data_IF_186727915442
#
_entry.id   IF_186727915442
#
_cell.length_a   1.000
_cell.length_b   1.000
_cell.length_c   1.000
_cell.angle_alpha   90.00
_cell.angle_beta   90.00
_cell.angle_gamma   90.00
#
_symmetry.space_group_name_H-M   'P 1'
#
loop_
_entity.id
_entity.type
_entity.pdbx_description
1 polymer ?
#
# COMPACT_ATOMS: atom_id res chain seq x y z
N UNK A 1 20.41 -60.56 28.81
CA UNK A 1 20.94 -58.76 28.18
C UNK A 1 20.11 -57.89 26.82
N UNK A 2 19.10 -57.19 27.56
CA UNK A 2 18.50 -56.85 26.92
C UNK A 2 18.96 -55.46 26.14
N UNK A 3 19.14 -55.38 24.98
CA UNK A 3 19.69 -54.39 24.45
C UNK A 3 18.59 -52.82 23.97
N UNK A 4 18.50 -51.84 24.81
CA UNK A 4 17.83 -51.20 24.17
C UNK A 4 18.09 -50.40 22.86
N UNK A 5 17.23 -50.35 22.08
CA UNK A 5 17.38 -49.94 20.91
C UNK A 5 16.72 -48.10 20.99
N UNK A 6 17.78 -47.74 21.70
CA UNK A 6 17.51 -46.02 21.61
C UNK A 6 16.82 -45.59 20.20
N UNK A 7 16.01 -45.94 19.87
CA UNK A 7 15.36 -45.09 18.30
C UNK A 7 15.08 -43.85 18.82
N UNK A 8 16.63 -43.14 18.53
CA UNK A 8 16.63 -41.50 18.53
C UNK A 8 15.91 -41.21 17.10
N UNK A 9 13.96 -40.66 17.40
CA UNK A 9 13.54 -39.86 16.44
C UNK A 9 13.75 -38.56 16.56
N UNK A 10 14.67 -38.39 15.44
CA UNK A 10 15.17 -37.02 15.49
C UNK A 10 14.11 -36.98 14.37
N UNK A 11 13.37 -36.39 15.14
CA UNK A 11 11.93 -35.43 14.35
C UNK A 11 13.08 -34.32 13.56
N UNK A 12 13.34 -34.31 12.67
CA UNK A 12 13.23 -32.90 11.97
C UNK A 12 12.10 -32.13 11.20
N UNK A 13 11.87 -31.46 12.31
CA UNK A 13 10.87 -30.15 12.63
C UNK A 13 11.14 -29.19 11.25
N UNK A 14 11.36 -29.67 10.18
CA UNK A 14 11.41 -28.31 9.01
C UNK A 14 10.10 -27.75 8.87
N UNK A 15 10.18 -26.71 10.40
CA UNK A 15 9.35 -25.50 10.51
C UNK A 15 9.64 -24.78 8.98
N UNK A 16 8.98 -24.81 7.85
CA UNK A 16 8.72 -24.44 6.98
C UNK A 16 8.24 -22.62 7.00
N UNK A 17 8.96 -22.04 7.59
CA UNK A 17 7.89 -20.49 8.12
C UNK A 17 7.66 -19.79 7.05
N UNK A 18 6.22 -20.51 6.67
CA UNK A 18 5.66 -19.63 5.32
C UNK A 18 4.88 -18.62 6.14
N UNK A 19 5.48 -17.58 6.98
CA UNK A 19 5.10 -16.46 7.50
C UNK A 19 5.48 -15.88 6.52
N UNK A 20 4.07 -15.24 5.77
CA UNK A 20 3.93 -14.03 4.96
C UNK A 20 3.74 -13.82 4.09
N UNK A 21 4.15 -15.46 3.01
CA UNK A 21 4.12 -14.87 1.11
C UNK A 21 2.35 -15.26 1.06
N UNK A 22 1.62 -14.81 1.27
CA UNK A 22 0.33 -14.01 0.76
C UNK A 22 0.76 -13.51 -0.68
N UNK A 23 -0.35 -13.05 -1.39
CA UNK A 23 -0.03 -12.77 -2.97
C UNK A 23 0.66 -11.03 -2.54
N UNK A 24 1.25 -10.96 -3.42
CA UNK A 24 2.27 -9.40 -2.91
C UNK A 24 1.02 -8.61 -3.48
N UNK A 25 0.71 -7.59 -2.84
CA UNK A 25 0.04 -6.51 -3.82
C UNK A 25 0.79 -5.49 -4.77
N UNK A 26 -0.09 -5.60 -5.79
CA UNK A 26 0.69 -4.89 -6.49
C UNK A 26 0.04 -3.55 -6.61
N UNK A 27 0.82 -2.14 -6.62
CA UNK A 27 0.04 -1.26 -6.45
C UNK A 27 0.32 0.11 -7.93
N UNK A 28 -0.22 -0.50 -8.72
CA UNK A 28 1.23 0.31 -10.17
C UNK A 28 -0.28 0.84 -11.41
N UNK A 29 -1.93 0.78 -10.84
CA UNK A 29 -2.84 1.05 -11.68
C UNK A 29 -2.64 2.85 -11.36
N UNK A 30 -2.16 3.67 -12.60
CA UNK A 30 -2.80 5.15 -12.72
C UNK A 30 -0.80 5.67 -13.42
N UNK A 31 -0.86 6.70 -13.00
CA UNK A 31 -1.24 7.46 -11.91
C UNK A 31 -1.99 8.31 -11.89
N UNK A 32 -2.76 9.37 -11.32
CA UNK A 32 -3.35 10.63 -11.14
C UNK A 32 -3.19 11.22 -10.15
N UNK A 33 -3.19 12.64 -10.62
CA UNK A 33 -2.43 13.64 -9.47
C UNK A 33 -3.57 13.97 -8.72
N UNK A 34 -3.17 13.94 -7.54
CA UNK A 34 -4.14 14.73 -6.35
C UNK A 34 -3.33 15.58 -5.53
N UNK A 35 -4.17 16.35 -4.84
CA UNK A 35 -3.57 17.29 -3.81
C UNK A 35 -4.36 17.05 -2.82
N UNK A 36 -3.54 16.96 -1.57
CA UNK A 36 -3.84 16.95 -0.37
C UNK A 36 -2.68 18.01 0.48
N UNK A 37 -3.20 18.34 1.91
CA UNK A 37 -1.65 19.56 2.30
C UNK A 37 -1.85 20.49 1.28
N UNK A 38 -1.94 21.07 0.43
CA UNK A 38 -1.93 21.97 -0.39
C UNK A 38 -0.79 21.59 -1.40
N UNK A 39 -0.48 20.22 -1.89
CA UNK A 39 1.04 19.12 -2.21
C UNK A 39 0.18 18.12 -2.81
N UNK A 40 0.77 18.19 -3.93
CA UNK A 40 0.91 16.95 -5.35
C UNK A 40 0.76 15.83 -4.87
N UNK A 41 0.21 14.66 -4.88
CA UNK A 41 0.30 13.65 -5.23
C UNK A 41 0.30 12.46 -6.03
N UNK A 42 1.02 11.79 -6.40
CA UNK A 42 0.49 10.83 -7.47
C UNK A 42 -0.64 9.08 -7.07
N UNK A 43 -1.23 9.26 -6.99
CA UNK A 43 -2.30 7.91 -6.78
C UNK A 43 -2.10 7.20 -7.97
N UNK A 44 -1.74 5.74 -6.95
CA UNK A 44 -1.93 4.71 -8.05
C UNK A 44 -3.32 3.52 -7.30
N UNK A 45 -3.82 2.87 -7.88
CA UNK A 45 -4.69 1.56 -7.31
C UNK A 45 -3.85 0.46 -7.02
N UNK A 46 -4.18 -0.48 -6.42
CA UNK A 46 -3.85 -1.76 -6.53
C UNK A 46 -4.72 -2.86 -7.30
N UNK A 47 -3.86 -3.65 -7.51
CA UNK A 47 -4.38 -4.90 -8.77
C UNK A 47 -5.62 -5.67 -7.39
N UNK A 48 -5.93 -5.10 -6.37
CA UNK A 48 -7.34 -5.52 -5.52
C UNK A 48 -8.22 -4.98 -6.06
N UNK A 49 -8.23 -3.33 -6.90
CA UNK A 49 -9.47 -2.76 -7.23
C UNK A 49 -9.88 -1.64 -5.84
N UNK A 50 -9.25 -1.75 -5.10
CA UNK A 50 -9.97 -1.30 -3.25
C UNK A 50 -8.61 -0.12 -2.82
N UNK A 51 -7.20 -0.78 -2.54
CA UNK A 51 -6.20 0.09 -1.93
C UNK A 51 -5.56 1.05 -3.07
N UNK A 52 -5.26 2.16 -2.13
CA UNK A 52 -4.61 3.24 -3.09
C UNK A 52 -3.12 3.13 -2.51
N UNK A 53 -2.30 3.79 -3.13
CA UNK A 53 -1.16 4.24 -2.75
C UNK A 53 -0.61 5.30 -3.23
N UNK A 54 -0.72 6.52 -2.24
CA UNK A 54 -0.14 8.10 -2.76
C UNK A 54 0.96 8.49 -2.39
N UNK A 55 1.76 8.99 -3.44
CA UNK A 55 3.40 8.80 -3.36
C UNK A 55 3.65 10.42 -3.57
N UNK A 56 3.97 10.83 -2.78
CA UNK A 56 4.18 12.52 -2.85
C UNK A 56 5.16 12.78 -4.57
N UNK A 57 4.52 13.73 -5.20
CA UNK A 57 5.00 14.00 -6.58
C UNK A 57 6.13 14.55 -6.39
N UNK A 58 6.89 14.41 -7.41
CA UNK A 58 8.37 14.63 -7.74
C UNK A 58 8.38 16.29 -7.80
N UNK A 59 9.88 16.59 -6.92
CA UNK A 59 9.32 18.20 -6.57
C UNK A 59 8.75 19.08 -5.61
N UNK A 60 7.77 17.92 -5.10
CA UNK A 60 6.68 18.73 -3.97
C UNK A 60 7.59 18.90 -2.69
N UNK A 61 6.53 19.23 -1.83
CA UNK A 61 7.03 19.64 -0.42
C UNK A 61 7.74 18.53 0.62
N UNK A 62 6.25 17.90 -0.13
CA UNK A 62 6.37 16.14 1.28
C UNK A 62 7.69 14.93 0.50
N UNK A 63 7.94 15.00 -0.58
CA UNK A 63 9.09 14.46 -0.92
C UNK A 63 9.72 14.29 -0.65
N UNK A 64 10.29 13.16 0.48
CA UNK A 64 9.79 11.64 -0.36
C UNK A 64 9.15 11.53 0.67
N UNK A 65 7.77 10.76 0.19
CA UNK A 65 6.76 10.23 1.62
C UNK A 65 5.63 9.32 0.79
N UNK A 66 5.02 8.33 1.52
CA UNK A 66 3.94 7.87 0.50
C UNK A 66 3.36 7.49 1.87
N UNK A 67 1.81 7.32 1.12
CA UNK A 67 0.63 6.84 2.45
C UNK A 67 0.36 5.71 1.47
N UNK A 68 -0.37 4.93 1.86
CA UNK A 68 -0.32 3.44 1.71
C UNK A 68 -2.59 3.50 2.19
N UNK A 69 -3.40 3.53 1.63
CA UNK A 69 -4.71 3.36 1.98
C UNK A 69 -5.20 1.92 1.66
N UNK A 70 -5.41 1.04 2.64
CA UNK A 70 -6.14 -0.29 2.48
C UNK A 70 -6.79 -0.75 3.54
N UNK A 71 -8.35 -1.26 3.58
CA UNK A 71 -9.25 -1.83 3.47
C UNK A 71 -9.15 -3.06 4.57
N UNK A 72 -9.79 -2.54 6.06
CA UNK A 72 -9.87 -3.34 7.35
C UNK A 72 -10.86 -3.29 7.69
N UNK A 73 -11.63 -4.62 8.16
CA UNK A 73 -12.76 -4.44 8.83
C UNK A 73 -14.16 -3.67 7.87
N UNK A 74 -13.66 -3.56 7.08
CA UNK A 74 -14.28 -2.61 6.06
C UNK A 74 -14.37 -1.12 6.22
N UNK A 75 -13.50 -0.62 7.10
CA UNK A 75 -12.72 0.60 7.14
C UNK A 75 -11.55 0.61 6.13
N UNK A 76 -11.46 1.99 5.89
CA UNK A 76 -9.72 2.25 5.48
C UNK A 76 -9.08 2.55 6.54
N UNK A 77 -7.48 1.91 6.28
CA UNK A 77 -7.01 3.14 7.42
C UNK A 77 -5.22 3.30 6.45
N UNK A 78 -5.13 3.97 6.59
CA UNK A 78 -3.90 4.99 6.35
C UNK A 78 -2.97 4.94 7.05
N UNK A 79 -1.60 4.10 6.44
CA UNK A 79 -0.30 4.10 6.90
C UNK A 79 0.50 5.15 6.31
N UNK A 80 1.64 5.71 7.11
CA UNK A 80 2.68 6.40 5.63
C UNK A 80 3.71 6.66 5.89
N UNK A 81 4.64 6.78 5.21
CA UNK A 81 6.59 6.60 5.57
C UNK A 81 7.06 7.49 4.77
N UNK A 82 8.01 8.22 5.15
CA UNK A 82 9.11 8.58 4.77
C UNK A 82 9.74 10.38 5.54
N UNK A 83 10.14 11.17 4.54
CA UNK A 83 11.05 11.76 5.56
C UNK A 83 10.89 13.88 4.59
N UNK A 84 9.52 13.74 4.26
CA UNK A 84 9.05 15.00 3.53
C UNK A 84 8.93 15.86 4.51
N UNK A 85 8.23 16.71 4.06
CA UNK A 85 8.13 18.22 5.05
C UNK A 85 7.10 18.00 6.06
N UNK A 86 7.55 17.85 7.27
CA UNK A 86 6.26 17.51 8.15
C UNK A 86 4.93 18.01 8.00
N UNK A 87 5.06 19.32 7.94
CA UNK A 87 3.98 20.20 7.40
C UNK A 87 2.96 19.58 6.69
N UNK A 88 3.77 19.66 5.29
CA UNK A 88 2.94 19.27 4.56
C UNK A 88 2.08 18.12 4.38
N UNK A 89 2.81 16.95 4.82
CA UNK A 89 2.91 15.40 5.37
C UNK A 89 1.49 15.63 6.72
N UNK A 90 1.70 16.11 7.30
CA UNK A 90 0.34 16.22 8.71
C UNK A 90 -0.72 16.72 7.97
N UNK A 91 -0.14 17.94 7.01
CA UNK A 91 -2.22 18.65 6.39
C UNK A 91 -2.77 17.12 5.72
N UNK A 92 -1.55 16.57 4.63
CA UNK A 92 -1.77 15.38 3.90
C UNK A 92 -3.00 14.42 4.30
N UNK A 93 -2.03 14.14 5.32
CA UNK A 93 -2.86 12.67 6.20
C UNK A 93 -3.76 13.26 6.46
N UNK A 94 -4.29 14.29 7.19
CA UNK A 94 -5.74 14.94 7.99
C UNK A 94 -6.67 14.51 6.77
N UNK A 95 -6.16 15.34 5.81
CA UNK A 95 -7.49 14.94 4.25
C UNK A 95 -7.66 13.61 3.90
N UNK A 96 -6.50 12.40 3.82
CA UNK A 96 -6.37 10.85 3.25
C UNK A 96 -7.52 10.64 4.28
N UNK A 97 -7.09 10.50 5.46
CA UNK A 97 -7.95 9.91 6.65
C UNK A 97 -9.30 10.58 6.66
N UNK A 98 -9.53 11.34 6.04
CA UNK A 98 -10.86 12.09 5.76
C UNK A 98 -11.39 11.45 4.95
N UNK A 99 -10.71 10.74 4.00
CA UNK A 99 -11.71 10.59 2.58
C UNK A 99 -13.03 9.73 2.95
N UNK A 100 -13.91 9.40 2.43
CA UNK A 100 -15.11 8.66 2.14
C UNK A 100 -15.02 7.20 1.61
N UNK A 101 -15.73 6.17 1.58
CA UNK A 101 -15.64 4.94 0.81
C UNK A 101 -15.66 5.39 -0.53
N UNK A 102 -17.02 6.54 -0.82
CA UNK A 102 -17.01 6.83 -2.06
C UNK A 102 -16.07 7.46 -2.73
N UNK A 103 -15.49 8.44 -2.08
CA UNK A 103 -14.26 9.26 -2.79
C UNK A 103 -13.40 8.09 -3.10
N UNK A 104 -12.82 6.88 -2.17
CA UNK A 104 -11.77 6.04 -2.36
C UNK A 104 -12.11 5.46 -3.49
N UNK A 105 -13.44 4.71 -3.58
CA UNK A 105 -13.93 3.98 -5.04
C UNK A 105 -13.37 4.93 -6.52
N UNK A 106 -14.54 6.21 -6.23
CA UNK A 106 -14.12 7.07 -7.22
C UNK A 106 -12.33 7.70 -7.91
N UNK A 107 -11.53 7.37 -7.15
CA UNK A 107 -10.14 7.60 -7.21
C UNK A 107 -9.64 6.78 -7.64
N UNK A 108 -9.86 5.46 -7.85
CA UNK A 108 -9.39 3.59 -8.24
C UNK A 108 -10.11 3.71 -9.63
N UNK A 109 -11.31 4.57 -9.59
CA UNK A 109 -12.06 4.51 -10.82
C UNK A 109 -11.18 5.12 -11.99
N UNK A 110 -10.67 6.35 -11.45
CA UNK A 110 -9.98 7.29 -11.59
C UNK A 110 -8.40 6.86 -12.45
N UNK A 111 -7.43 5.92 -11.42
CA UNK A 111 -6.84 5.42 -11.63
C UNK A 111 -6.68 4.12 -13.03
N UNK A 112 -7.79 3.62 -12.89
CA UNK A 112 -8.23 2.47 -13.84
C UNK A 112 -8.21 2.91 -15.16
N UNK A 113 -8.64 3.85 -15.63
CA UNK A 113 -9.12 5.16 -16.26
C UNK A 113 -7.58 6.16 -17.21
N UNK A 114 -7.09 6.22 -16.42
CA UNK A 114 -5.64 7.08 -16.43
C UNK A 114 -4.77 5.58 -16.93
N UNK A 115 -4.98 4.46 -16.37
CA UNK A 115 -3.92 3.01 -17.00
C UNK A 115 -4.03 2.62 -18.57
N UNK A 116 -5.53 3.27 -18.70
CA UNK A 116 -6.01 2.25 -19.68
C UNK A 116 -5.59 3.51 -20.95
N UNK A 117 -5.56 4.34 -21.00
CA UNK A 117 -5.41 5.21 -21.86
C UNK A 117 -4.16 4.88 -22.47
N UNK A 118 -3.96 5.40 -23.80
CA UNK A 118 -2.54 4.76 -24.45
C UNK A 118 -2.04 5.93 -24.47
N UNK A 119 -0.53 5.47 -23.97
CA UNK A 119 0.20 6.42 -23.72
C UNK A 119 0.66 7.21 -25.19
N UNK A 120 0.33 8.44 -25.40
CA UNK A 120 1.18 9.46 -26.51
C UNK A 120 2.40 9.90 -26.38
N UNK A 121 2.76 9.32 -27.17
CA UNK A 121 4.88 9.74 -27.05
C UNK A 121 4.50 11.27 -27.19
#
# INVERSE_FOLDING_TARGET
MKRLALILFLSLFTGACLAGEGPTLVCDVGPVTKAFGSTDWLAYSCRDRSSLVFIAAPGSAAEPYYFFLHRWNGKYLAQGEGDGNRKSVVAANAQIRALTTAQVTAIVGETIRAAAKPKTK
#
